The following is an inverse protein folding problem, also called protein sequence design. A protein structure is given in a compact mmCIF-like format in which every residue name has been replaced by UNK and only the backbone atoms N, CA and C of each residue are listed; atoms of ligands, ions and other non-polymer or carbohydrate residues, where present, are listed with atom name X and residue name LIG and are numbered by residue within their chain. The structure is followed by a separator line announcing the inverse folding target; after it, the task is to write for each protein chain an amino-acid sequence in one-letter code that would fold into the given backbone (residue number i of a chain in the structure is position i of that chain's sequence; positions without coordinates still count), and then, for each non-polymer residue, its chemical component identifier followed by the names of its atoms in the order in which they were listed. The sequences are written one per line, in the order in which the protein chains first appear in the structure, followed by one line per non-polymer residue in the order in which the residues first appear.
data_IF_143686238582
#
_entry.id   IF_143686238582
#
_cell.length_a   1.000
_cell.length_b   1.000
_cell.length_c   1.000
_cell.angle_alpha   90.00
_cell.angle_beta   90.00
_cell.angle_gamma   90.00
#
_symmetry.space_group_name_H-M   'P 1'
#
loop_
_entity.id
_entity.type
_entity.pdbx_description
1 polymer ?
#
# COMPACT_ATOMS: atom_id res chain seq x y z
N UNK A 1 7.37 7.56 -18.27
CA UNK A 1 6.68 7.15 -16.90
C UNK A 1 6.21 8.34 -15.79
N UNK A 2 4.66 8.03 -14.96
CA UNK A 2 4.34 8.95 -13.82
C UNK A 2 2.96 8.58 -14.05
N UNK A 3 2.68 9.11 -12.85
CA UNK A 3 1.01 8.88 -12.94
C UNK A 3 0.25 9.80 -13.52
N UNK A 4 -0.57 9.52 -14.11
CA UNK A 4 -1.79 10.75 -15.01
C UNK A 4 -2.50 11.51 -14.20
N UNK A 5 -2.29 12.82 -14.66
CA UNK A 5 -2.83 13.98 -13.44
C UNK A 5 -4.32 13.33 -12.88
N UNK A 6 -5.03 12.77 -12.98
CA UNK A 6 -6.51 12.89 -11.82
C UNK A 6 -5.66 11.51 -11.04
N UNK A 7 -5.06 11.04 -11.38
CA UNK A 7 -4.34 10.16 -10.14
C UNK A 7 -4.12 10.28 -8.91
N UNK A 8 -3.74 10.21 -7.99
CA UNK A 8 -2.57 11.01 -6.65
C UNK A 8 -2.11 9.12 -6.21
N UNK A 9 -0.91 9.73 -6.00
CA UNK A 9 -0.21 8.93 -5.34
C UNK A 9 -0.30 9.07 -3.84
N UNK A 10 -0.01 7.91 -3.24
CA UNK A 10 0.08 7.62 -2.15
C UNK A 10 1.11 6.75 -1.69
N UNK A 11 1.75 7.38 -0.53
CA UNK A 11 3.18 6.52 0.04
C UNK A 11 3.12 6.80 1.52
N UNK A 12 4.33 6.18 1.85
CA UNK A 12 4.26 6.11 3.15
C UNK A 12 5.30 6.96 3.55
N UNK A 13 5.93 7.43 5.08
CA UNK A 13 6.86 8.31 5.19
C UNK A 13 8.49 7.61 5.41
N UNK A 14 8.66 6.53 5.14
CA UNK A 14 10.01 6.29 4.95
C UNK A 14 11.01 6.80 4.90
N UNK A 15 12.44 7.46 5.20
CA UNK A 15 13.13 7.76 5.28
C UNK A 15 13.82 7.54 3.28
N UNK A 16 13.28 7.11 3.10
CA UNK A 16 13.99 6.37 1.71
C UNK A 16 12.94 7.01 0.85
N UNK A 17 11.34 7.20 1.02
CA UNK A 17 10.61 7.73 0.13
C UNK A 17 10.80 9.41 0.49
N UNK A 18 11.44 10.26 1.18
CA UNK A 18 11.77 11.57 1.67
C UNK A 18 13.17 11.17 1.55
N UNK A 19 14.11 10.70 0.73
CA UNK A 19 15.04 10.89 0.35
C UNK A 19 14.99 11.98 -0.55
N UNK A 20 16.11 13.50 -0.91
CA UNK A 20 15.83 14.61 -1.72
C UNK A 20 15.62 13.85 -3.44
N UNK A 21 16.31 12.81 -4.00
CA UNK A 21 16.22 12.41 -4.84
C UNK A 21 15.19 11.31 -5.38
N UNK A 22 14.48 11.13 -4.51
CA UNK A 22 13.08 10.01 -4.44
C UNK A 22 12.30 11.57 -4.27
N UNK A 23 12.10 12.54 -3.74
CA UNK A 23 11.28 13.73 -3.80
C UNK A 23 11.02 14.32 -4.55
N UNK A 24 12.04 14.45 -5.46
CA UNK A 24 12.36 15.34 -7.05
C UNK A 24 11.75 14.86 -7.77
N UNK A 25 12.18 13.04 -8.32
CA UNK A 25 11.62 12.60 -9.19
C UNK A 25 9.82 12.75 -8.90
N UNK A 26 9.95 12.35 -7.86
CA UNK A 26 8.24 12.27 -7.33
C UNK A 26 7.37 13.63 -7.60
N UNK A 27 7.94 14.58 -7.78
CA UNK A 27 7.44 16.14 -8.08
C UNK A 27 7.42 16.52 -9.38
N UNK A 28 8.30 15.59 -10.62
CA UNK A 28 8.30 15.80 -11.92
C UNK A 28 7.25 14.76 -12.26
N UNK A 29 7.10 13.80 -11.45
CA UNK A 29 6.47 12.54 -12.21
C UNK A 29 5.07 11.98 -11.64
N UNK A 30 4.73 12.78 -10.14
CA UNK A 30 3.49 12.51 -9.43
C UNK A 30 3.08 13.55 -9.34
N UNK A 31 2.10 14.39 -10.29
CA UNK A 31 2.02 16.16 -9.89
C UNK A 31 1.01 15.93 -8.62
N UNK A 32 -0.08 14.94 -7.96
CA UNK A 32 -0.14 14.58 -6.95
C UNK A 32 0.04 14.10 -5.58
N UNK A 33 0.71 14.53 -4.98
CA UNK A 33 1.22 13.25 -3.85
C UNK A 33 0.41 14.06 -2.89
N UNK A 34 0.10 12.46 -1.63
CA UNK A 34 -0.81 12.49 -0.55
C UNK A 34 0.13 12.69 0.30
N UNK A 35 0.01 13.58 1.79
CA UNK A 35 0.76 13.85 2.37
C UNK A 35 0.18 12.56 3.88
N UNK A 36 0.84 11.64 4.03
CA UNK A 36 0.22 10.67 5.26
C UNK A 36 1.05 11.10 6.36
N UNK A 37 0.13 10.71 7.59
CA UNK A 37 0.66 10.87 9.11
C UNK A 37 1.96 10.03 8.98
N UNK A 38 2.86 10.06 9.67
CA UNK A 38 3.92 9.11 10.72
C UNK A 38 3.39 7.79 11.26
N UNK A 39 3.80 6.83 11.44
CA UNK A 39 3.40 5.42 11.50
C UNK A 39 1.50 5.40 12.41
N UNK A 40 1.28 5.57 10.81
CA UNK A 40 0.18 5.02 10.20
C UNK A 40 0.11 3.89 9.45
N UNK A 41 0.16 2.55 9.47
CA UNK A 41 -0.18 1.63 8.45
C UNK A 41 -1.40 0.97 8.54
N UNK A 42 -2.17 1.22 9.38
CA UNK A 42 -3.70 1.34 9.86
C UNK A 42 -4.71 2.11 8.33
N UNK A 43 -3.68 2.94 8.03
CA UNK A 43 -3.99 4.14 6.92
C UNK A 43 -3.55 3.75 5.61
N UNK A 44 -2.97 2.73 5.78
CA UNK A 44 -1.85 2.33 4.36
C UNK A 44 -2.45 1.08 3.42
N UNK A 45 -3.85 1.17 2.35
CA UNK A 45 -4.28 -0.08 2.09
C UNK A 45 -3.18 -1.16 1.53
N UNK A 46 -2.40 -0.51 0.80
CA UNK A 46 -1.23 -1.91 0.67
C UNK A 46 -0.78 -2.60 1.38
N UNK A 47 -0.75 -2.60 2.96
CA UNK A 47 -0.58 -3.38 3.94
C UNK A 47 -1.60 -4.91 3.70
N UNK A 48 -2.76 -4.10 3.89
CA UNK A 48 -3.94 -4.88 3.65
C UNK A 48 -3.65 -5.92 2.15
N UNK A 49 -3.05 -5.44 1.22
CA UNK A 49 -2.71 -6.33 -0.19
C UNK A 49 -1.59 -7.27 0.14
N UNK A 50 -0.34 -6.85 0.97
CA UNK A 50 0.70 -7.80 1.17
C UNK A 50 0.34 -8.98 2.25
N UNK A 51 -0.91 -8.29 3.33
CA UNK A 51 -1.32 -9.17 4.38
C UNK A 51 -1.91 -10.25 3.33
N UNK A 52 -2.86 -10.00 2.60
CA UNK A 52 -3.68 -10.88 1.28
C UNK A 52 -2.73 -12.01 0.58
N UNK A 53 -1.74 -11.33 -0.02
CA UNK A 53 -0.81 -12.22 -0.45
C UNK A 53 -0.08 -13.16 0.11
N UNK A 54 0.37 -12.70 1.30
CA UNK A 54 1.16 -13.38 2.31
C UNK A 54 0.22 -14.58 2.64
N UNK A 55 -1.10 -14.57 3.03
CA UNK A 55 -2.06 -15.34 3.47
C UNK A 55 -2.27 -16.53 2.34
N UNK A 56 -1.68 -16.32 1.08
CA UNK A 56 -1.94 -17.26 -0.12
C UNK A 56 -0.91 -18.22 -0.36
N UNK A 57 0.61 -17.00 -0.09
CA UNK A 57 1.60 -17.76 0.01
C UNK A 57 1.75 -18.95 0.73
N UNK A 58 1.53 -18.89 2.17
CA UNK A 58 1.74 -19.32 3.13
C UNK A 58 0.86 -20.83 3.28
N UNK A 59 0.12 -21.12 1.99
CA UNK A 59 -0.66 -22.25 1.53
C UNK A 59 0.16 -23.21 1.13
N UNK A 60 2.02 -22.43 0.36
CA UNK A 60 2.93 -23.53 -0.42
C UNK A 60 4.13 -23.96 0.66
N UNK A 61 4.45 -25.13 0.87
CA UNK A 61 5.83 -25.26 0.81
C UNK A 61 7.08 -24.90 -0.14
N UNK A 62 7.78 -23.51 0.36
CA UNK A 62 8.57 -23.07 -0.07
C UNK A 62 9.79 -23.05 0.13
N UNK A 63 10.74 -23.93 -0.36
CA UNK A 63 12.07 -24.09 -0.39
C UNK A 63 13.37 -23.29 -1.00
N UNK A 64 12.94 -22.51 -1.56
CA UNK A 64 13.82 -21.67 -2.50
C UNK A 64 13.29 -19.82 -2.78
N UNK A 65 14.34 -19.32 -2.89
CA UNK A 65 14.08 -18.16 -3.75
C UNK A 65 13.26 -17.71 -4.64
N UNK A 66 13.86 -18.94 -5.57
CA UNK A 66 13.27 -19.48 -7.00
C UNK A 66 11.31 -19.20 -6.88
N UNK A 67 11.48 -20.21 -5.96
CA UNK A 67 10.42 -20.87 -6.05
C UNK A 67 9.58 -19.46 -5.62
N UNK A 68 9.92 -18.92 -4.31
CA UNK A 68 8.91 -18.11 -3.67
C UNK A 68 8.52 -16.52 -4.31
N UNK A 69 9.95 -16.48 -5.91
CA UNK A 69 9.59 -15.62 -6.70
C UNK A 69 8.53 -15.98 -7.50
N UNK A 70 8.64 -17.23 -8.57
CA UNK A 70 7.20 -17.45 -8.78
C UNK A 70 5.96 -17.68 -8.51
N UNK A 71 5.81 -18.09 -6.95
CA UNK A 71 4.07 -18.15 -6.22
C UNK A 71 4.28 -16.72 -6.07
N UNK A 72 4.71 -15.93 -5.83
CA UNK A 72 4.39 -14.51 -5.60
C UNK A 72 4.05 -13.66 -6.94
N UNK A 73 4.07 -14.06 -8.21
CA UNK A 73 4.13 -13.37 -9.16
C UNK A 73 2.60 -14.17 -9.28
N UNK A 74 2.81 -15.09 -9.68
CA UNK A 74 1.57 -15.85 -10.04
C UNK A 74 0.53 -15.91 -8.95
N UNK A 75 0.51 -15.59 -7.67
CA UNK A 75 -0.88 -15.23 -6.80
C UNK A 75 -0.61 -13.97 -6.71
N UNK A 76 0.07 -13.14 -6.78
CA UNK A 76 -0.32 -11.59 -8.02
C UNK A 76 -1.00 -11.41 -8.72
N UNK A 77 -0.87 -11.91 -9.51
CA UNK A 77 -1.67 -12.20 -11.07
C UNK A 77 -3.36 -12.75 -10.85
N UNK A 78 -3.69 -13.49 -9.61
CA UNK A 78 -4.37 -13.78 -9.18
C UNK A 78 -5.50 -12.66 -8.44
N UNK A 79 -4.77 -11.50 -8.58
CA UNK A 79 -5.86 -10.51 -7.56
C UNK A 79 -6.88 -9.63 -7.84
N UNK A 80 -7.96 -9.86 -8.19
CA UNK A 80 -8.72 -9.63 -9.08
C UNK A 80 -8.81 -8.08 -7.67
N UNK A 81 -9.20 -7.12 -9.58
CA UNK A 81 -9.23 -5.61 -8.68
C UNK A 81 -10.43 -5.13 -8.32
N UNK A 82 -11.23 -6.07 -7.88
CA UNK A 82 -12.44 -5.85 -6.68
C UNK A 82 -12.08 -5.80 -5.14
N UNK A 83 -10.86 -7.01 -5.16
CA UNK A 83 -9.91 -6.99 -3.71
C UNK A 83 -9.12 -5.65 -3.53
N UNK A 84 -8.59 -5.02 -4.34
CA UNK A 84 -8.02 -3.61 -4.45
C UNK A 84 -8.98 -2.79 -4.34
N UNK A 85 -10.31 -2.62 -4.83
CA UNK A 85 -10.95 -1.69 -4.64
C UNK A 85 -11.91 -1.84 -3.48
N UNK A 86 -12.48 -2.98 -2.78
CA UNK A 86 -12.26 -2.85 -1.39
C UNK A 86 -12.04 -2.44 -0.16
N UNK A 87 -10.31 -3.14 -0.17
CA UNK A 87 -9.26 -1.68 0.69
C UNK A 87 -9.57 -0.47 0.19
N UNK A 88 -9.65 0.23 -1.04
CA UNK A 88 -9.54 1.45 -1.16
C UNK A 88 -11.01 2.43 -0.14
N UNK A 89 -11.99 1.62 -1.03
CA UNK A 89 -12.89 1.91 0.05
C UNK A 89 -13.38 2.00 1.12
N UNK A 90 -12.75 1.00 1.87
CA UNK A 90 -12.71 1.33 3.43
C UNK A 90 -11.88 2.60 4.25
N UNK A 91 -11.45 2.90 3.41
CA UNK A 91 -10.44 4.29 3.76
C UNK A 91 -11.53 5.40 4.53
N UNK A 92 -12.33 5.93 3.94
CA UNK A 92 -13.53 6.96 4.58
C UNK A 92 -13.58 6.17 5.92
N UNK A 93 -14.00 4.94 6.14
CA UNK A 93 -14.34 4.39 7.59
C UNK A 93 -12.81 4.62 8.58
N UNK A 94 -11.97 4.00 7.87
CA UNK A 94 -10.35 3.92 8.94
C UNK A 94 -10.22 5.84 9.08
N UNK A 95 -10.41 6.76 7.92
CA UNK A 95 -9.97 8.05 8.99
C UNK A 95 -11.11 8.50 9.63
N UNK A 96 -12.25 8.03 9.29
CA UNK A 96 -13.59 8.52 10.44
C UNK A 96 -13.19 7.73 11.93
N UNK A 97 -12.12 6.57 11.69
CA UNK A 97 -11.51 5.53 13.33
C UNK A 97 -11.16 6.25 13.74
N UNK A 98 -9.69 7.04 12.84
CA UNK A 98 -8.96 7.53 13.65
C UNK A 98 -9.03 8.66 13.87
N UNK A 99 -10.00 10.01 13.52
CA UNK A 99 -10.71 11.16 14.17
C UNK A 99 -10.87 10.57 15.15
N UNK A 100 -12.38 9.49 15.45
CA UNK A 100 -12.65 9.43 17.71
C UNK A 100 -11.74 8.80 17.71
N UNK A 101 -10.52 7.99 17.36
CA UNK A 101 -9.66 7.64 18.53
C UNK A 101 -8.66 8.88 18.26
N UNK A 102 -8.64 10.04 17.92
CA UNK A 102 -8.13 11.20 18.29
C UNK A 102 -6.52 11.11 17.53
N UNK A 103 -6.18 10.40 16.64
CA UNK A 103 -5.06 10.59 15.92
C UNK A 103 -4.46 9.43 17.19
N UNK A 104 -5.01 8.36 17.68
CA UNK A 104 -4.36 7.14 18.34
C UNK A 104 -4.45 5.88 17.27
N UNK A 105 -3.87 4.50 17.96
CA UNK A 105 -4.55 3.60 16.84
C UNK A 105 -5.52 2.92 16.67
N UNK A 106 -6.00 2.45 15.46
CA UNK A 106 -7.35 1.88 15.05
C UNK A 106 -7.31 0.22 15.31
N UNK A 107 -8.44 -0.29 14.80
CA UNK A 107 -8.40 -2.05 14.57
C UNK A 107 -8.11 -2.34 13.14
N UNK A 108 -7.44 -1.48 12.13
CA UNK A 108 -7.21 -1.46 11.15
C UNK A 108 -5.68 -1.56 10.77
#
# INVERSE_FOLDING_TARGET
MGILPHYKFYQDNDPKHNAHICRLWASYHCPQVIRTPAQSPDLNPIENIWDHLNNRIRKFKISSKNELREKLVSEWDKIEGNVCANFVKSMPKRLNEVIKCKGGPTHY
#
